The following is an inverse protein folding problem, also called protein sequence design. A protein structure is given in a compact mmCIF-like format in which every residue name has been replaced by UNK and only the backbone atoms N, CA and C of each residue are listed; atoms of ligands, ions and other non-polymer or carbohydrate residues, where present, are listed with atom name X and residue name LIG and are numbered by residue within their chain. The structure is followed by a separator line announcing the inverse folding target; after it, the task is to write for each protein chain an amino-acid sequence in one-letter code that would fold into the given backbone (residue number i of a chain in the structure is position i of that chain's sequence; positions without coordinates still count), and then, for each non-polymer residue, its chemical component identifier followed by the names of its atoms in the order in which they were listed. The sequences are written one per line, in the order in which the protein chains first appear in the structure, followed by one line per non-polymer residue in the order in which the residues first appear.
data_IF_378417242173
#
_entry.id   IF_378417242173
#
_cell.length_a   1.000
_cell.length_b   1.000
_cell.length_c   1.000
_cell.angle_alpha   90.00
_cell.angle_beta   90.00
_cell.angle_gamma   90.00
#
_symmetry.space_group_name_H-M   'P 1'
#
loop_
_entity.id
_entity.type
_entity.pdbx_description
1 polymer ?
#
# COMPACT_ATOMS: atom_id res chain seq x y z
N UNK A 1 10.85 41.44 15.24
CA UNK A 1 12.33 41.50 15.24
C UNK A 1 12.87 40.48 14.19
N UNK A 2 13.49 41.35 13.51
CA UNK A 2 14.69 40.52 12.25
C UNK A 2 15.69 41.74 12.26
N UNK A 3 16.35 41.67 12.66
CA UNK A 3 17.54 41.41 11.24
C UNK A 3 18.45 40.25 11.53
N UNK A 4 20.14 39.60 10.43
CA UNK A 4 20.63 40.34 9.31
C UNK A 4 20.90 39.21 8.45
N UNK A 5 21.05 39.13 7.12
CA UNK A 5 21.75 39.66 6.14
C UNK A 5 23.32 39.01 6.03
N UNK A 6 23.77 38.50 5.54
CA UNK A 6 25.12 38.56 4.35
C UNK A 6 25.50 38.38 3.07
N UNK A 7 25.00 39.74 2.60
CA UNK A 7 25.59 40.23 1.70
C UNK A 7 26.66 39.86 0.33
N UNK A 8 27.27 40.01 -0.12
CA UNK A 8 28.17 40.55 -1.32
C UNK A 8 28.02 39.75 -2.78
N UNK A 9 27.37 40.98 -3.26
CA UNK A 9 28.41 41.57 -4.23
C UNK A 9 28.86 41.05 -5.30
N UNK A 10 28.59 41.20 -6.90
CA UNK A 10 29.23 41.62 -7.58
C UNK A 10 28.65 41.91 -8.66
N UNK A 11 28.43 43.05 -9.36
CA UNK A 11 28.07 43.89 -10.61
C UNK A 11 27.09 43.62 -11.33
N UNK A 12 26.03 44.87 -11.75
CA UNK A 12 24.79 44.63 -12.81
C UNK A 12 25.44 44.64 -13.93
N UNK A 13 24.99 43.95 -14.65
CA UNK A 13 25.26 44.55 -16.30
C UNK A 13 24.09 45.20 -16.62
N UNK A 14 23.69 45.97 -16.71
CA UNK A 14 21.68 46.87 -17.03
C UNK A 14 22.23 46.06 -18.47
N UNK A 15 20.94 45.98 -18.90
CA UNK A 15 20.73 45.93 -20.13
C UNK A 15 18.89 45.42 -20.39
N UNK A 16 18.23 47.29 -20.18
CA UNK A 16 17.15 47.46 -20.54
C UNK A 16 16.44 46.42 -21.58
N UNK A 17 14.76 46.44 -20.90
CA UNK A 17 13.90 45.81 -21.46
C UNK A 17 13.48 44.80 -21.59
N UNK A 18 12.17 44.45 -21.16
CA UNK A 18 11.10 43.62 -21.06
C UNK A 18 10.57 43.42 -19.85
N UNK A 19 10.14 44.66 -19.40
CA UNK A 19 8.22 44.13 -18.78
C UNK A 19 7.83 43.43 -19.53
N UNK A 20 6.65 43.16 -19.12
CA UNK A 20 5.32 42.08 -19.78
C UNK A 20 5.21 40.85 -19.89
N UNK A 21 6.29 39.34 -19.48
CA UNK A 21 6.03 38.81 -19.22
C UNK A 21 5.83 37.60 -17.61
N UNK A 22 5.32 38.62 -16.41
CA UNK A 22 5.79 37.72 -15.29
C UNK A 22 3.82 38.17 -14.48
N UNK A 23 2.75 38.33 -15.48
CA UNK A 23 1.70 37.54 -14.70
C UNK A 23 0.73 37.11 -15.52
N UNK A 24 1.23 35.92 -15.73
CA UNK A 24 0.24 34.93 -16.42
C UNK A 24 0.13 33.51 -16.34
N UNK A 25 1.09 33.24 -14.69
CA UNK A 25 1.58 31.84 -14.83
C UNK A 25 0.62 31.51 -13.63
N UNK A 26 0.01 32.21 -12.65
CA UNK A 26 -0.61 31.33 -11.45
C UNK A 26 -2.53 31.10 -11.51
N UNK A 27 -2.83 31.42 -12.92
CA UNK A 27 -3.95 31.20 -13.10
C UNK A 27 -4.12 29.52 -13.26
N UNK A 28 -3.13 28.66 -13.71
CA UNK A 28 -3.80 27.38 -14.55
C UNK A 28 -3.17 26.32 -13.22
N UNK A 29 -2.85 26.44 -12.13
CA UNK A 29 -2.15 25.73 -11.53
C UNK A 29 -3.07 24.93 -10.41
N UNK A 30 -3.89 26.27 -10.00
CA UNK A 30 -5.47 25.83 -9.47
C UNK A 30 -6.15 24.68 -10.24
N UNK A 31 -6.92 24.48 -11.22
CA UNK A 31 -7.84 23.88 -11.85
C UNK A 31 -6.81 22.55 -11.67
N UNK A 32 -5.80 22.13 -12.55
CA UNK A 32 -4.77 21.29 -12.35
C UNK A 32 -4.88 20.18 -10.76
N UNK A 33 -4.55 21.27 -9.96
CA UNK A 33 -4.50 20.20 -8.35
C UNK A 33 -6.03 20.12 -7.83
N UNK A 34 -6.93 20.41 -7.98
CA UNK A 34 -8.49 20.14 -8.06
C UNK A 34 -8.90 18.95 -8.74
N UNK A 35 -8.25 18.71 -10.23
CA UNK A 35 -8.25 17.20 -10.90
C UNK A 35 -8.20 15.79 -10.53
N UNK A 36 -6.45 16.19 -9.58
CA UNK A 36 -5.62 15.39 -9.01
C UNK A 36 -6.84 14.77 -7.86
N UNK A 37 -7.66 16.20 -6.82
CA UNK A 37 -8.15 15.76 -5.87
C UNK A 37 -9.44 14.67 -5.96
N UNK A 38 -10.05 14.67 -6.90
CA UNK A 38 -11.61 13.95 -7.51
C UNK A 38 -11.11 12.78 -8.06
N UNK A 39 -9.98 12.36 -8.65
CA UNK A 39 -9.72 11.35 -9.24
C UNK A 39 -9.15 10.22 -8.06
N UNK A 40 -9.17 10.14 -6.95
CA UNK A 40 -8.52 9.16 -5.84
C UNK A 40 -9.02 7.99 -5.46
N UNK A 41 -10.97 8.24 -5.88
CA UNK A 41 -11.62 7.51 -4.98
C UNK A 41 -11.88 6.17 -5.87
N UNK A 42 -11.33 5.81 -6.87
CA UNK A 42 -11.06 4.24 -7.50
C UNK A 42 -10.22 2.93 -6.74
N UNK A 43 -10.67 2.65 -5.51
CA UNK A 43 -9.76 2.27 -4.42
C UNK A 43 -10.66 0.59 -5.56
N UNK A 44 -9.76 -0.54 -5.89
CA UNK A 44 -9.97 -1.84 -6.71
C UNK A 44 -11.24 -2.43 -5.39
N UNK A 45 -12.17 -2.89 -5.73
CA UNK A 45 -12.95 -3.51 -4.53
C UNK A 45 -12.08 -5.25 -4.86
N UNK A 46 -11.78 -5.50 -3.65
CA UNK A 46 -10.78 -6.59 -3.68
C UNK A 46 -12.18 -7.93 -3.65
N UNK A 47 -12.07 -8.30 -5.11
CA UNK A 47 -12.85 -9.39 -5.32
C UNK A 47 -12.18 -10.67 -4.81
N UNK A 48 -12.86 -11.27 -3.34
CA UNK A 48 -11.41 -12.61 -3.47
C UNK A 48 -11.64 -13.00 -1.80
N UNK A 49 -12.87 -12.99 -1.35
CA UNK A 49 -12.73 -13.41 0.20
C UNK A 49 -12.89 -15.25 0.32
N UNK A 50 -13.35 -15.29 1.47
CA UNK A 50 -13.23 -17.63 1.98
C UNK A 50 -14.68 -17.58 0.76
N UNK A 51 -15.67 -16.57 1.03
CA UNK A 51 -16.89 -16.39 0.89
C UNK A 51 -17.20 -16.56 -0.63
N UNK A 52 -16.07 -16.31 -1.39
CA UNK A 52 -16.44 -15.89 -2.49
C UNK A 52 -15.46 -16.87 -3.90
N UNK A 53 -14.78 -18.43 -2.59
CA UNK A 53 -14.83 -19.57 -3.40
C UNK A 53 -15.51 -20.07 -4.31
N UNK A 54 -15.43 -20.23 -5.82
CA UNK A 54 -15.78 -21.31 -6.47
C UNK A 54 -15.10 -22.47 -7.31
N UNK A 55 -16.08 -23.70 -7.06
CA UNK A 55 -17.14 -23.46 -6.83
C UNK A 55 -17.44 -23.44 -5.12
N UNK A 56 -18.53 -23.18 -4.76
CA UNK A 56 -19.29 -23.03 -3.61
C UNK A 56 -19.09 -24.47 -2.46
N UNK A 57 -18.65 -24.05 -1.51
CA UNK A 57 -18.29 -25.67 -1.28
C UNK A 57 -19.41 -26.22 -0.40
N UNK A 58 -19.44 -27.71 -0.77
CA UNK A 58 -20.46 -28.43 -0.15
C UNK A 58 -19.91 -28.50 1.19
N UNK A 59 -19.96 -27.87 2.37
CA UNK A 59 -19.63 -27.99 3.77
C UNK A 59 -18.44 -28.02 4.00
N UNK A 60 -18.46 -28.12 5.55
CA UNK A 60 -16.96 -27.78 5.93
C UNK A 60 -15.78 -28.39 5.87
N UNK A 61 -15.59 -29.39 5.35
CA UNK A 61 -14.71 -30.15 4.81
C UNK A 61 -14.22 -29.92 3.30
N UNK A 62 -15.61 -29.84 2.19
CA UNK A 62 -15.02 -29.09 1.29
C UNK A 62 -14.28 -27.53 1.61
N UNK A 63 -15.30 -26.72 2.15
CA UNK A 63 -14.89 -25.10 2.27
C UNK A 63 -13.07 -25.14 2.98
N UNK A 64 -12.84 -25.87 3.93
CA UNK A 64 -11.24 -25.70 4.39
C UNK A 64 -10.59 -26.14 3.28
N UNK A 65 -10.56 -27.08 2.30
CA UNK A 65 -9.80 -27.83 1.55
C UNK A 65 -10.05 -26.64 0.37
N UNK A 66 -11.11 -25.95 -0.17
CA UNK A 66 -11.09 -25.14 -0.94
C UNK A 66 -10.12 -23.57 -0.24
N UNK A 67 -10.12 -23.27 0.77
CA UNK A 67 -9.32 -22.28 1.45
C UNK A 67 -7.89 -23.12 1.18
N UNK A 68 -7.50 -23.99 1.95
CA UNK A 68 -6.31 -24.08 1.87
C UNK A 68 -5.54 -24.69 0.32
N UNK A 69 -6.57 -24.59 -0.54
CA UNK A 69 -5.88 -24.73 -2.44
C UNK A 69 -6.13 -23.47 -2.87
N UNK A 70 -6.84 -21.95 -2.24
CA UNK A 70 -6.43 -20.95 -2.94
C UNK A 70 -5.56 -20.83 -1.94
N UNK A 71 -4.86 -20.29 -0.91
CA UNK A 71 -4.03 -19.94 -0.22
C UNK A 71 -3.12 -20.55 -0.90
N UNK A 72 -2.59 -21.92 -0.96
CA UNK A 72 -1.48 -22.11 -2.01
C UNK A 72 -0.88 -21.54 -3.38
N UNK A 73 -2.98 -21.66 -3.79
CA UNK A 73 -2.68 -21.19 -5.09
C UNK A 73 -1.94 -19.56 -5.12
N UNK A 74 -2.53 -18.76 -4.41
CA UNK A 74 -2.47 -17.07 -4.22
C UNK A 74 -0.96 -16.97 -4.11
N UNK A 75 -0.42 -17.75 -3.23
CA UNK A 75 1.47 -17.49 -2.59
C UNK A 75 1.82 -18.36 -4.04
N UNK A 76 1.65 -19.14 -4.70
CA UNK A 76 2.48 -19.78 -5.81
C UNK A 76 2.26 -18.17 -7.18
N UNK A 77 1.60 -18.11 -7.10
CA UNK A 77 1.18 -16.86 -8.25
C UNK A 77 1.34 -15.42 -7.73
N UNK A 78 1.78 -15.27 -6.42
CA UNK A 78 2.13 -13.53 -5.79
C UNK A 78 0.54 -12.74 -6.25
N UNK A 79 0.00 -13.09 -5.93
CA UNK A 79 -1.64 -12.79 -5.73
C UNK A 79 -1.87 -11.77 -4.65
N UNK A 80 -1.20 -11.44 -3.95
CA UNK A 80 -0.93 -10.83 -2.32
C UNK A 80 -2.45 -10.42 -2.33
N UNK A 81 -3.11 -9.39 -3.12
CA UNK A 81 -4.18 -8.83 -1.91
C UNK A 81 -5.73 -9.85 -2.72
N UNK A 82 -5.75 -11.16 -3.16
CA UNK A 82 -6.20 -12.16 -3.15
C UNK A 82 -6.17 -12.89 -1.95
N UNK A 83 -4.95 -13.00 -1.57
CA UNK A 83 -4.36 -13.89 -0.88
C UNK A 83 -4.65 -13.37 0.64
N UNK A 84 -4.67 -11.71 1.04
CA UNK A 84 -5.18 -11.25 1.80
C UNK A 84 -6.64 -11.05 2.12
N UNK A 85 -7.40 -11.12 0.92
CA UNK A 85 -8.95 -11.38 1.35
C UNK A 85 -9.32 -12.42 2.02
N UNK A 86 -8.47 -13.97 2.07
CA UNK A 86 -8.98 -15.13 2.36
C UNK A 86 -8.54 -15.02 3.78
N UNK A 87 -8.04 -13.60 4.58
CA UNK A 87 -7.87 -13.58 6.07
C UNK A 87 -8.92 -12.85 6.75
N UNK A 88 -9.17 -12.99 7.72
CA UNK A 88 -9.83 -11.75 8.60
C UNK A 88 -8.91 -10.78 9.32
N UNK A 89 -9.40 -9.64 9.80
CA UNK A 89 -8.67 -8.80 9.98
C UNK A 89 -7.73 -9.10 11.30
N UNK A 90 -8.63 -10.04 12.22
CA UNK A 90 -8.05 -9.89 13.55
C UNK A 90 -7.22 -11.37 13.76
N UNK A 91 -6.68 -12.29 12.18
CA UNK A 91 -6.01 -13.28 11.97
C UNK A 91 -4.80 -13.06 12.96
N UNK A 92 -3.99 -14.42 13.17
CA UNK A 92 -2.74 -14.41 13.37
C UNK A 92 -2.03 -15.73 13.05
N UNK A 93 -0.62 -15.70 12.60
CA UNK A 93 0.14 -16.89 12.49
C UNK A 93 1.40 -17.07 13.76
N UNK A 94 0.96 -18.17 14.19
CA UNK A 94 2.31 -18.43 15.36
C UNK A 94 3.12 -19.76 14.51
N UNK A 95 4.22 -19.69 14.97
CA UNK A 95 5.33 -20.34 14.10
C UNK A 95 5.74 -21.04 15.40
N UNK A 96 5.92 -21.85 15.82
CA UNK A 96 6.30 -22.78 17.14
C UNK A 96 7.41 -22.80 16.88
N UNK A 97 8.18 -22.82 15.68
CA UNK A 97 10.25 -23.19 15.61
C UNK A 97 10.53 -24.73 15.59
N UNK A 98 9.58 -25.23 15.90
CA UNK A 98 10.09 -26.83 16.37
C UNK A 98 10.47 -27.28 17.37
N UNK A 99 9.97 -26.32 18.52
CA UNK A 99 10.11 -26.55 19.84
C UNK A 99 8.47 -26.13 20.87
N UNK A 100 7.33 -27.28 20.61
CA UNK A 100 6.08 -26.71 20.94
C UNK A 100 6.04 -26.78 22.40
N UNK A 101 6.53 -27.39 23.30
CA UNK A 101 6.31 -27.28 24.36
C UNK A 101 6.97 -26.01 24.96
N UNK A 102 7.99 -25.13 24.44
CA UNK A 102 8.34 -24.21 24.43
C UNK A 102 7.98 -22.89 23.96
N UNK A 103 7.10 -22.14 24.48
CA UNK A 103 6.61 -20.78 23.86
C UNK A 103 7.91 -19.30 23.50
N UNK A 104 8.83 -19.57 23.97
CA UNK A 104 9.57 -18.57 24.64
C UNK A 104 10.31 -18.18 23.21
N UNK A 105 10.74 -18.89 22.23
CA UNK A 105 11.00 -18.73 20.59
C UNK A 105 9.87 -18.83 19.83
N UNK A 106 9.04 -18.50 19.78
CA UNK A 106 7.51 -18.79 19.26
C UNK A 106 7.77 -17.19 18.01
N UNK A 107 7.18 -17.16 17.04
CA UNK A 107 7.14 -16.13 16.30
C UNK A 107 5.78 -16.03 15.84
N UNK A 108 5.37 -14.79 15.81
CA UNK A 108 4.08 -14.22 15.56
C UNK A 108 3.86 -13.30 14.60
N UNK A 109 3.19 -13.38 13.44
CA UNK A 109 2.17 -12.53 12.65
C UNK A 109 1.23 -12.08 12.91
N UNK A 110 0.82 -11.03 13.63
CA UNK A 110 -0.63 -10.15 13.88
C UNK A 110 -1.22 -9.18 12.94
N UNK A 111 -2.36 -9.45 12.95
CA UNK A 111 -3.40 -9.03 11.55
C UNK A 111 -3.20 -8.97 10.42
N UNK A 112 -3.90 -8.19 9.54
CA UNK A 112 -3.56 -8.51 7.79
C UNK A 112 -1.87 -7.84 8.01
N UNK A 113 -2.08 -7.05 7.91
CA UNK A 113 0.04 -6.09 7.84
C UNK A 113 1.11 -7.08 8.13
N UNK A 114 1.12 -7.55 9.55
CA UNK A 114 1.96 -8.51 9.29
C UNK A 114 2.07 -9.53 8.64
N UNK A 115 0.61 -10.13 8.58
CA UNK A 115 0.53 -11.74 7.73
C UNK A 115 1.14 -11.19 5.95
N UNK A 116 0.60 -10.36 5.93
CA UNK A 116 1.25 -9.43 4.49
C UNK A 116 2.65 -9.56 3.73
N UNK A 117 3.35 -8.75 5.43
CA UNK A 117 4.66 -8.99 5.39
C UNK A 117 5.45 -9.88 5.14
N UNK A 118 4.74 -11.43 5.50
CA UNK A 118 5.39 -12.59 5.92
C UNK A 118 5.71 -13.15 4.02
N UNK A 119 4.34 -12.84 3.39
CA UNK A 119 4.49 -13.22 2.12
C UNK A 119 5.05 -12.33 0.70
N UNK A 120 5.37 -11.08 1.41
CA UNK A 120 6.20 -9.97 0.21
C UNK A 120 7.42 -10.71 0.06
N UNK A 121 8.20 -11.03 -0.79
CA UNK A 121 9.57 -11.21 -1.00
C UNK A 121 9.92 -9.52 -2.00
N UNK A 122 10.52 -9.31 -1.49
CA UNK A 122 11.27 -8.06 -2.21
C UNK A 122 12.44 -8.87 -3.18
N UNK A 123 12.20 -9.42 -4.30
CA UNK A 123 13.76 -9.89 -5.48
C UNK A 123 14.24 -8.72 -6.08
#
# INVERSE_FOLDING_TARGET
MLPAVCSRLFSTRDDSGRSWLLRSGRILVLPAILCVILASCTAPVVTGGSCDLDPAPAGDEAAIRAVIEAEGHYVVTQQIDALMALWTESAFVANAKNTPDTADDDQFWREKDAIRHRYVRTV
#
